data_IF_227947758382
#
_entry.id   IF_227947758382
#
_cell.length_a   1.000
_cell.length_b   1.000
_cell.length_c   1.000
_cell.angle_alpha   90.00
_cell.angle_beta   90.00
_cell.angle_gamma   90.00
#
_symmetry.space_group_name_H-M   'P 1'
#
loop_
_entity.id
_entity.type
_entity.pdbx_description
1 polymer ?
#
# COMPACT_ATOMS: atom_id res chain seq x y z
N UNK A 1 -7.20 16.12 7.61
CA UNK A 1 -7.59 14.68 7.48
C UNK A 1 -8.03 14.19 8.52
N UNK A 2 -9.05 13.88 9.01
CA UNK A 2 -9.90 13.56 10.49
C UNK A 2 -10.07 12.17 10.59
N UNK A 3 -9.90 11.14 9.79
CA UNK A 3 -10.04 9.98 10.32
C UNK A 3 -8.98 9.07 9.64
N UNK A 4 -8.20 7.69 9.81
CA UNK A 4 -7.34 6.62 9.21
C UNK A 4 -8.02 5.47 9.53
N UNK A 5 -8.03 4.67 8.70
CA UNK A 5 -8.36 3.27 8.71
C UNK A 5 -7.59 2.07 7.99
N UNK A 6 -7.62 0.76 8.53
CA UNK A 6 -6.93 -0.13 7.79
C UNK A 6 -7.54 -1.23 7.95
N UNK A 7 -7.56 -2.23 7.35
CA UNK A 7 -7.74 -3.90 6.83
C UNK A 7 -6.69 -4.48 6.47
N UNK A 8 -6.51 -5.66 7.11
CA UNK A 8 -5.70 -6.61 6.33
C UNK A 8 -6.74 -8.18 6.35
N UNK A 9 -6.12 -9.34 5.41
CA UNK A 9 -6.96 -10.42 5.19
C UNK A 9 -6.86 -10.92 6.53
N UNK A 10 -7.92 -12.08 6.64
CA UNK A 10 -7.74 -13.07 7.91
C UNK A 10 -6.67 -13.83 8.15
N UNK A 11 -6.18 -14.41 6.84
CA UNK A 11 -5.26 -15.32 6.23
C UNK A 11 -4.02 -15.02 5.93
N UNK A 12 -2.97 -15.18 6.89
CA UNK A 12 -1.40 -15.01 6.48
C UNK A 12 -0.91 -16.36 6.56
N UNK A 13 0.61 -15.65 6.32
CA UNK A 13 1.65 -16.73 6.25
C UNK A 13 2.69 -15.79 6.37
N UNK A 14 3.70 -16.96 7.19
CA UNK A 14 4.72 -16.35 7.54
C UNK A 14 5.75 -16.42 6.33
N UNK A 15 6.86 -15.68 6.60
CA UNK A 15 7.97 -16.09 5.51
C UNK A 15 8.87 -16.76 5.48
N UNK A 16 9.32 -17.43 6.60
CA UNK A 16 10.00 -18.54 6.71
C UNK A 16 8.97 -19.49 6.26
N UNK A 17 7.72 -19.60 5.99
CA UNK A 17 6.75 -20.79 5.52
C UNK A 17 7.08 -20.90 3.75
N UNK A 18 8.47 -20.46 3.49
CA UNK A 18 8.24 -20.26 1.73
C UNK A 18 8.07 -21.25 0.92
N UNK A 19 7.43 -22.55 1.70
CA UNK A 19 7.12 -23.41 1.12
C UNK A 19 5.50 -23.40 0.24
N UNK A 20 4.96 -22.51 1.24
CA UNK A 20 3.22 -22.63 0.78
C UNK A 20 3.25 -22.23 -0.54
N UNK A 21 3.64 -20.62 -1.19
CA UNK A 21 3.69 -20.44 -2.37
C UNK A 21 4.51 -20.56 -3.33
N UNK A 22 5.92 -20.36 -2.65
CA UNK A 22 7.11 -20.87 -3.27
C UNK A 22 7.39 -22.30 -3.97
N UNK A 23 6.93 -23.50 -2.98
CA UNK A 23 6.75 -24.48 -3.35
C UNK A 23 5.85 -25.46 -4.44
N UNK A 24 4.68 -24.23 -4.77
CA UNK A 24 3.95 -24.76 -5.61
C UNK A 24 4.40 -24.01 -6.85
N UNK A 25 5.00 -22.90 -6.69
CA UNK A 25 5.41 -22.23 -7.98
C UNK A 25 6.64 -21.84 -8.25
N UNK A 26 7.52 -22.58 -7.88
CA UNK A 26 8.86 -22.67 -7.82
C UNK A 26 9.36 -23.66 -8.54
N UNK A 27 10.78 -23.91 -8.60
CA UNK A 27 11.28 -25.29 -9.88
C UNK A 27 10.64 -26.34 -9.12
N UNK A 28 10.80 -27.40 -10.00
CA UNK A 28 10.06 -28.66 -9.62
C UNK A 28 10.72 -29.37 -8.24
N UNK A 29 10.44 -30.49 -7.98
CA UNK A 29 10.79 -31.27 -6.87
C UNK A 29 11.85 -32.09 -7.56
N UNK A 30 13.08 -32.21 -6.70
CA UNK A 30 14.32 -33.21 -7.62
C UNK A 30 15.40 -32.28 -7.12
N UNK A 31 16.52 -33.02 -7.67
CA UNK A 31 18.26 -32.56 -7.33
C UNK A 31 18.06 -31.44 -8.00
N UNK A 32 17.62 -31.26 -9.47
CA UNK A 32 17.60 -29.92 -10.39
C UNK A 32 16.96 -28.96 -9.57
N UNK A 33 15.98 -28.88 -9.27
CA UNK A 33 15.26 -28.34 -8.78
C UNK A 33 15.92 -27.26 -7.21
N UNK A 34 16.56 -28.21 -6.59
CA UNK A 34 16.84 -27.85 -5.11
C UNK A 34 17.61 -26.49 -5.37
N UNK A 35 18.29 -26.43 -5.82
CA UNK A 35 19.79 -25.12 -5.79
C UNK A 35 18.40 -24.02 -5.92
N UNK A 36 17.62 -24.05 -7.26
CA UNK A 36 16.50 -22.85 -7.22
C UNK A 36 15.28 -22.93 -6.09
N UNK A 37 15.21 -24.00 -5.19
CA UNK A 37 14.73 -23.43 -4.33
C UNK A 37 15.30 -22.84 -2.94
N UNK A 38 16.74 -23.56 -3.14
CA UNK A 38 17.82 -22.55 -1.67
C UNK A 38 17.61 -21.10 -2.45
N UNK A 39 17.78 -21.10 -3.41
CA UNK A 39 18.02 -19.12 -3.95
C UNK A 39 16.91 -18.58 -3.27
N UNK A 40 15.53 -19.10 -3.93
CA UNK A 40 14.18 -18.78 -3.38
C UNK A 40 14.39 -18.26 -2.01
N UNK A 41 14.45 -19.48 -0.80
CA UNK A 41 14.72 -19.46 0.53
C UNK A 41 15.40 -18.11 0.71
N UNK A 42 16.16 -18.10 0.06
CA UNK A 42 17.60 -16.72 0.36
C UNK A 42 17.29 -15.47 -0.16
N UNK A 43 16.57 -15.30 -1.13
CA UNK A 43 15.72 -13.75 -1.45
C UNK A 43 14.85 -13.86 -0.66
N UNK A 44 14.04 -14.46 -0.29
CA UNK A 44 12.85 -14.17 0.73
C UNK A 44 13.06 -13.93 2.28
N UNK A 45 14.76 -14.39 2.29
CA UNK A 45 14.77 -13.81 3.97
C UNK A 45 15.37 -12.53 3.88
N UNK A 46 16.07 -12.40 2.58
CA UNK A 46 16.33 -10.71 2.69
C UNK A 46 15.74 -9.67 2.31
N UNK A 47 14.39 -9.68 1.35
CA UNK A 47 13.30 -8.66 1.76
C UNK A 47 13.30 -8.48 2.89
N UNK A 48 12.84 -8.92 4.19
CA UNK A 48 12.88 -8.40 5.67
C UNK A 48 11.79 -8.61 5.78
N UNK A 49 10.74 -9.08 5.29
CA UNK A 49 9.22 -9.80 5.84
C UNK A 49 9.19 -10.32 6.53
N UNK A 50 8.77 -10.50 7.68
CA UNK A 50 8.29 -11.27 8.56
C UNK A 50 6.60 -12.72 8.70
N UNK A 51 5.56 -11.51 8.08
CA UNK A 51 4.38 -11.90 8.32
C UNK A 51 3.82 -11.33 6.63
N UNK A 52 3.05 -11.78 6.04
CA UNK A 52 2.06 -11.44 4.76
C UNK A 52 0.67 -11.77 4.81
N UNK A 53 -0.35 -10.72 4.78
CA UNK A 53 -1.68 -11.14 5.16
C UNK A 53 -2.22 -11.86 3.24
N UNK A 54 -2.76 -12.50 3.26
CA UNK A 54 -3.26 -12.88 1.95
C UNK A 54 -4.65 -13.23 1.81
N UNK A 55 -5.51 -12.56 0.77
CA UNK A 55 -6.91 -13.32 0.89
C UNK A 55 -7.11 -14.61 0.18
N UNK A 56 -6.07 -15.33 -0.33
CA UNK A 56 -6.07 -16.65 -0.71
C UNK A 56 -5.95 -17.53 0.32
N UNK A 57 -5.19 -17.27 1.11
CA UNK A 57 -5.41 -18.40 2.07
C UNK A 57 -6.50 -18.47 3.29
N UNK A 58 -6.68 -19.30 3.76
CA UNK A 58 -7.62 -20.31 4.24
C UNK A 58 -7.50 -19.53 5.31
N UNK A 59 -8.37 -18.64 6.64
CA UNK A 59 -7.82 -18.11 7.91
C UNK A 59 -7.95 -19.46 8.66
N UNK A 60 -9.03 -20.24 8.58
CA UNK A 60 -9.03 -21.56 9.12
C UNK A 60 -8.33 -22.91 9.09
N UNK A 61 -6.92 -22.58 8.23
CA UNK A 61 -6.14 -23.61 8.35
C UNK A 61 -4.76 -23.62 8.51
N UNK A 62 -4.38 -24.56 9.20
CA UNK A 62 -3.14 -23.73 10.17
C UNK A 62 -1.94 -24.53 9.41
N UNK A 63 -0.75 -24.79 9.87
CA UNK A 63 0.54 -25.33 9.36
C UNK A 63 1.39 -24.67 7.94
N UNK A 64 2.10 -25.29 7.66
CA UNK A 64 2.42 -24.94 6.58
C UNK A 64 2.44 -25.83 5.26
N UNK A 65 1.46 -26.68 5.30
CA UNK A 65 1.06 -27.28 4.18
C UNK A 65 0.38 -26.29 2.69
N UNK A 66 0.59 -27.11 1.02
CA UNK A 66 0.66 -25.99 0.34
C UNK A 66 -1.11 -25.74 -0.18
N UNK A 67 -1.72 -26.45 0.81
CA UNK A 67 -3.14 -26.88 0.03
C UNK A 67 -3.87 -25.54 1.01
N UNK A 68 -2.83 -24.51 1.87
CA UNK A 68 -3.62 -23.49 2.79
C UNK A 68 -3.79 -22.28 1.35
N UNK A 69 -3.28 -22.30 -0.03
CA UNK A 69 -3.31 -21.47 -0.86
C UNK A 69 -3.75 -22.18 -2.12
N UNK A 70 -4.77 -23.01 -2.41
CA UNK A 70 -5.29 -23.22 -3.52
C UNK A 70 -5.70 -22.95 -5.06
N UNK A 71 -5.75 -21.43 -5.00
CA UNK A 71 -5.84 -20.62 -5.96
C UNK A 71 -4.79 -21.35 -6.80
N UNK A 72 -3.12 -21.62 -6.51
CA UNK A 72 -2.04 -21.68 -7.24
C UNK A 72 -1.56 -23.32 -6.99
N UNK A 73 -2.14 -23.97 -8.47
CA UNK A 73 -2.26 -25.27 -8.28
C UNK A 73 -0.46 -25.81 -8.52
N UNK A 74 -0.32 -26.40 -7.91
CA UNK A 74 1.02 -26.82 -7.88
C UNK A 74 1.73 -27.31 -9.24
N UNK A 75 2.49 -26.95 -9.77
CA UNK A 75 2.69 -27.07 -10.98
C UNK A 75 4.24 -27.56 -11.82
N UNK A 76 4.20 -27.92 -12.91
CA UNK A 76 5.87 -28.33 -13.33
C UNK A 76 6.77 -27.53 -13.48
N UNK A 77 6.81 -26.09 -12.55
CA UNK A 77 7.20 -24.60 -12.86
C UNK A 77 7.27 -23.62 -14.19
N UNK A 78 5.97 -24.16 -14.61
CA UNK A 78 5.34 -23.88 -15.91
C UNK A 78 4.06 -22.32 -15.59
N UNK A 79 3.73 -21.71 -16.57
CA UNK A 79 2.53 -20.87 -16.54
C UNK A 79 1.46 -21.82 -17.13
N UNK A 80 1.73 -23.22 -16.94
CA UNK A 80 0.70 -24.36 -17.80
C UNK A 80 -0.15 -24.44 -17.02
N UNK A 81 -1.48 -24.46 -17.12
CA UNK A 81 -2.51 -24.41 -15.40
C UNK A 81 -2.21 -23.48 -14.64
N UNK A 82 -1.62 -22.45 -14.90
CA UNK A 82 -1.63 -21.29 -13.94
C UNK A 82 -2.79 -20.44 -13.38
N UNK A 83 -3.46 -20.20 -12.71
CA UNK A 83 -4.65 -18.94 -12.76
C UNK A 83 -4.75 -18.02 -14.22
N UNK A 84 -5.26 -17.59 -14.69
CA UNK A 84 -5.45 -16.71 -16.33
C UNK A 84 -5.44 -15.51 -15.45
N UNK A 85 -5.54 -14.45 -16.09
CA UNK A 85 -6.22 -12.78 -15.46
C UNK A 85 -7.40 -13.11 -15.80
N UNK A 86 -8.68 -13.67 -16.04
CA UNK A 86 -9.53 -13.62 -15.45
C UNK A 86 -10.03 -14.54 -14.51
N UNK A 87 -9.47 -15.41 -13.96
CA UNK A 87 -9.65 -15.83 -12.73
C UNK A 87 -9.08 -15.01 -11.83
N UNK A 88 -7.95 -14.43 -11.72
CA UNK A 88 -7.19 -13.37 -11.05
C UNK A 88 -8.06 -12.25 -10.59
N UNK A 89 -9.10 -11.75 -12.27
CA UNK A 89 -10.06 -10.40 -11.86
C UNK A 89 -10.96 -11.03 -11.37
N UNK A 90 -11.88 -12.33 -11.09
CA UNK A 90 -13.15 -12.76 -10.43
C UNK A 90 -12.28 -12.80 -8.71
N UNK A 91 -11.17 -13.47 -8.07
CA UNK A 91 -10.76 -13.30 -7.23
C UNK A 91 -10.72 -11.97 -6.53
N UNK A 92 -10.53 -10.84 -7.36
CA UNK A 92 -10.28 -9.64 -7.22
C UNK A 92 -12.30 -9.13 -6.74
N UNK A 93 -13.03 -9.09 -8.10
CA UNK A 93 -14.23 -8.93 -7.42
C UNK A 93 -14.57 -9.43 -6.12
N UNK A 94 -14.34 -10.82 -5.68
CA UNK A 94 -14.98 -11.44 -4.42
C UNK A 94 -14.59 -10.81 -3.45
N UNK A 95 -13.15 -10.53 -3.28
CA UNK A 95 -12.40 -10.16 -2.58
C UNK A 95 -11.92 -8.40 -1.71
N UNK A 96 -12.05 -7.38 -3.26
CA UNK A 96 -11.58 -6.27 -2.51
C UNK A 96 -12.58 -5.42 -2.46
N UNK A 97 -13.81 -5.27 -2.41
CA UNK A 97 -14.95 -4.57 -1.97
C UNK A 97 -14.91 -4.91 -0.87
N UNK A 98 -15.05 -6.12 0.17
CA UNK A 98 -15.32 -6.68 1.83
C UNK A 98 -14.19 -5.82 2.34
N UNK A 99 -12.72 -6.14 1.44
CA UNK A 99 -11.32 -5.36 3.00
C UNK A 99 -11.63 -4.12 2.47
N UNK A 100 -12.03 -3.94 1.39
CA UNK A 100 -12.12 -1.54 1.28
C UNK A 100 -12.96 -1.14 2.17
N UNK A 101 -14.20 -1.88 2.17
CA UNK A 101 -15.36 -1.63 3.86
C UNK A 101 -15.01 -1.79 4.57
N UNK A 102 -14.59 -2.64 5.21
CA UNK A 102 -14.06 -2.31 6.56
C UNK A 102 -12.69 -1.42 6.67
N UNK A 103 -12.02 -0.85 5.87
CA UNK A 103 -11.00 -0.19 5.89
C UNK A 103 -11.70 1.37 5.88
N UNK A 104 -12.84 1.50 5.07
CA UNK A 104 -13.66 2.97 5.03
C UNK A 104 -14.34 3.03 6.10
N UNK A 105 -15.08 1.80 7.11
CA UNK A 105 -15.57 1.75 8.14
C UNK A 105 -14.86 2.17 9.01
N UNK A 106 -13.40 1.96 9.26
CA UNK A 106 -12.48 2.06 10.32
C UNK A 106 -12.22 3.77 10.29
N UNK A 107 -12.12 4.01 9.10
CA UNK A 107 -11.40 5.66 9.30
C UNK A 107 -12.89 6.35 9.30
N UNK A 108 -14.35 5.78 9.24
CA UNK A 108 -14.82 6.67 9.54
C UNK A 108 -15.41 6.91 11.03
N UNK A 109 -15.26 6.03 11.48
CA UNK A 109 -15.33 5.62 12.97
C UNK A 109 -14.18 6.41 13.52
N UNK A 110 -12.89 6.15 13.13
CA UNK A 110 -12.05 6.94 14.04
C UNK A 110 -12.17 8.77 13.45
N UNK A 111 -12.96 8.81 12.64
CA UNK A 111 -13.25 10.92 12.38
C UNK A 111 -14.13 10.90 13.42
N UNK A 112 -15.47 9.73 13.59
CA UNK A 112 -16.60 10.28 14.38
C UNK A 112 -17.53 10.73 13.36
N UNK A 113 -17.52 10.30 11.73
CA UNK A 113 -18.15 10.75 11.12
C UNK A 113 -19.14 9.68 10.13
N UNK A 114 -20.82 10.07 10.27
CA UNK A 114 -21.52 8.80 9.77
C UNK A 114 -21.20 8.87 8.40
N UNK A 115 -21.52 7.42 7.57
CA UNK A 115 -21.14 7.18 6.42
C UNK A 115 -21.81 7.98 4.91
N UNK A 116 -23.66 8.31 5.62
CA UNK A 116 -24.22 9.34 5.32
C UNK A 116 -23.37 10.85 4.38
N UNK A 117 -22.62 11.49 5.46
CA UNK A 117 -21.86 12.64 5.38
C UNK A 117 -20.78 12.58 4.17
N UNK A 118 -20.64 11.54 3.91
CA UNK A 118 -19.75 11.58 2.73
C UNK A 118 -20.17 12.00 1.50
N UNK A 119 -19.42 12.91 0.94
CA UNK A 119 -19.78 13.98 -0.65
C UNK A 119 -19.05 13.29 -1.32
N UNK A 120 -17.78 12.56 -2.01
CA UNK A 120 -16.86 12.37 -2.73
C UNK A 120 -16.40 10.88 -1.52
N UNK A 121 -16.36 9.96 -3.07
CA UNK A 121 -15.38 8.71 -2.83
C UNK A 121 -14.28 8.61 -3.63
N UNK A 122 -13.28 8.76 -3.63
CA UNK A 122 -11.45 8.28 -4.36
C UNK A 122 -11.35 6.97 -3.69
N UNK A 123 -11.47 5.95 -5.12
CA UNK A 123 -10.89 5.13 -4.61
C UNK A 123 -9.38 4.58 -5.18
N UNK A 124 -8.88 3.44 -5.11
CA UNK A 124 -7.33 3.20 -5.50
C UNK A 124 -7.05 1.73 -5.72
N UNK A 125 -6.68 1.29 -6.79
CA UNK A 125 -6.28 -0.47 -7.05
C UNK A 125 -5.72 0.11 -8.02
N UNK A 126 -4.30 -0.70 -8.45
CA UNK A 126 -3.78 -1.39 -8.90
C UNK A 126 -3.64 -2.93 -9.46
N UNK A 127 -4.32 -3.67 -8.77
CA UNK A 127 -4.20 -5.04 -8.56
C UNK A 127 -5.73 -5.82 -9.20
N UNK A 128 -6.65 -5.14 -9.92
CA UNK A 128 -7.41 -5.52 -10.06
C UNK A 128 -8.64 -4.22 -10.95
N UNK A 129 -9.06 -4.61 -11.64
CA UNK A 129 -10.74 -3.63 -12.12
C UNK A 129 -11.77 -4.05 -12.57
N UNK A 130 -12.96 -4.12 -11.82
CA UNK A 130 -14.55 -4.03 -12.70
C UNK A 130 -14.99 -3.05 -12.29
N UNK A 131 -16.07 -3.32 -13.25
CA UNK A 131 -17.31 -2.35 -13.48
C UNK A 131 -18.59 -3.29 -13.25
N UNK A 132 -19.59 -3.10 -12.41
CA UNK A 132 -19.22 -2.26 -10.92
C UNK A 132 -18.32 -2.61 -10.17
N UNK A 133 -17.85 -1.39 -9.38
CA UNK A 133 -15.94 -1.39 -8.91
C UNK A 133 -16.34 -1.41 -7.43
N UNK A 134 -15.33 -1.22 -6.62
CA UNK A 134 -15.26 -1.41 -5.10
C UNK A 134 -15.83 0.13 -4.83
N UNK A 135 -15.92 1.05 -5.50
CA UNK A 135 -16.67 2.18 -5.38
C UNK A 135 -18.45 1.89 -5.05
N UNK A 136 -18.69 1.31 -5.53
CA UNK A 136 -20.32 0.43 -5.62
C UNK A 136 -20.21 -0.62 -4.73
N UNK A 137 -19.39 -1.03 -3.87
CA UNK A 137 -19.24 -1.87 -2.68
C UNK A 137 -19.52 -0.69 -1.38
N UNK A 138 -18.40 0.37 -1.56
CA UNK A 138 -18.66 1.38 -0.30
C UNK A 138 -19.99 2.07 -0.47
N UNK A 139 -21.07 2.26 -1.65
CA UNK A 139 -21.98 2.69 -1.35
C UNK A 139 -22.97 1.69 -1.09
N UNK A 140 -23.17 0.24 -1.40
CA UNK A 140 -23.53 -0.45 -0.69
C UNK A 140 -23.86 -1.31 0.52
N UNK A 141 -22.81 -1.26 0.83
CA UNK A 141 -22.44 -2.34 1.95
C UNK A 141 -21.67 -1.32 3.26
N UNK A 142 -21.24 -0.31 2.78
CA UNK A 142 -20.77 1.02 3.49
C UNK A 142 -21.97 1.71 3.80
N UNK A 143 -23.18 2.13 3.43
CA UNK A 143 -24.29 3.05 3.50
C UNK A 143 -23.62 4.24 2.14
N UNK A 144 -22.68 4.53 2.06
CA UNK A 144 -22.50 6.16 1.21
C UNK A 144 -23.87 6.42 0.75
N UNK A 145 -23.99 7.60 0.49
CA UNK A 145 -25.04 8.35 -0.57
C UNK A 145 -24.69 7.42 -1.58
N UNK A 146 -26.29 7.34 -2.29
CA UNK A 146 -26.08 7.03 -3.96
C UNK A 146 -25.99 8.15 -4.75
N UNK A 147 -25.99 9.22 -4.47
CA UNK A 147 -25.54 10.56 -5.17
C UNK A 147 -23.95 10.94 -4.90
N UNK A 148 -23.10 10.20 -3.94
CA UNK A 148 -21.77 10.32 -3.87
C UNK A 148 -21.07 10.56 -4.86
N UNK A 149 -20.17 11.52 -5.11
CA UNK A 149 -19.28 11.80 -6.25
C UNK A 149 -18.28 10.61 -6.13
N UNK A 150 -17.86 9.99 -7.73
CA UNK A 150 -16.86 8.97 -7.81
C UNK A 150 -15.96 9.53 -8.53
N UNK A 151 -14.51 8.95 -8.03
CA UNK A 151 -13.17 8.99 -8.87
C UNK A 151 -12.25 8.01 -8.64
N UNK A 152 -12.12 6.94 -9.81
CA UNK A 152 -10.94 5.94 -9.34
C UNK A 152 -9.56 6.44 -9.79
N UNK A 153 -8.75 6.05 -9.14
CA UNK A 153 -6.78 6.25 -9.31
C UNK A 153 -6.42 4.75 -9.75
N UNK A 154 -6.73 4.77 -10.43
CA UNK A 154 -6.12 2.78 -11.03
C UNK A 154 -4.31 2.90 -11.65
N UNK A 155 -3.83 2.06 -11.84
CA UNK A 155 -2.54 1.70 -12.26
C UNK A 155 -1.11 2.75 -12.26
N UNK A 156 -1.65 3.32 -11.15
CA UNK A 156 -0.67 3.99 -10.72
C UNK A 156 0.80 4.05 -9.50
N UNK A 157 0.22 2.12 -9.33
CA UNK A 157 1.44 1.38 -8.39
C UNK A 157 1.42 2.07 -7.29
N UNK A 158 2.80 1.77 -6.61
CA UNK A 158 2.73 1.57 -5.20
C UNK A 158 2.47 3.41 -4.05
N UNK A 159 2.55 4.34 -5.46
CA UNK A 159 2.52 5.86 -5.18
C UNK A 159 1.33 6.21 -5.28
N UNK A 160 -0.29 5.41 -5.75
CA UNK A 160 -1.51 5.82 -5.80
C UNK A 160 -2.23 6.20 -5.38
N UNK A 161 -2.02 6.10 -3.53
CA UNK A 161 -2.97 6.56 -2.47
C UNK A 161 -2.54 8.01 -2.26
N UNK A 162 -1.21 8.32 -2.79
CA UNK A 162 -0.82 10.05 -2.52
C UNK A 162 -1.47 10.38 -4.03
N UNK A 163 -1.46 10.26 -5.20
CA UNK A 163 -1.79 10.67 -6.16
C UNK A 163 -3.67 10.74 -6.01
N UNK A 164 -4.24 9.74 -4.89
CA UNK A 164 -5.48 9.81 -4.15
C UNK A 164 -6.35 11.05 -3.33
N UNK A 165 -4.80 11.03 -2.79
CA UNK A 165 -4.71 11.67 -1.16
C UNK A 165 -4.76 13.55 -1.85
N UNK A 166 -4.07 13.49 -3.64
CA UNK A 166 -3.70 15.09 -4.06
C UNK A 166 -5.02 15.40 -4.71
N UNK A 167 -5.83 14.03 -5.08
CA UNK A 167 -7.34 14.67 -5.81
C UNK A 167 -8.27 14.90 -4.63
N UNK A 168 -8.29 13.70 -3.56
CA UNK A 168 -8.93 14.03 -2.27
C UNK A 168 -8.84 16.15 -1.65
N UNK A 169 -7.91 16.16 -1.75
CA UNK A 169 -7.56 17.43 -1.24
C UNK A 169 -7.68 18.76 -1.98
N UNK A 170 -7.70 18.48 -3.12
CA UNK A 170 -8.27 19.24 -4.35
C UNK A 170 -9.88 19.25 -4.19
N UNK A 171 -10.28 18.66 -4.09
CA UNK A 171 -12.08 18.03 -3.88
C UNK A 171 -11.91 18.58 -2.35
N UNK A 172 -11.75 18.68 -1.53
CA UNK A 172 -11.61 19.86 -0.16
C UNK A 172 -11.80 20.90 -0.20
N UNK A 173 -10.48 21.62 -1.32
CA UNK A 173 -10.69 22.88 -1.95
C UNK A 173 -11.34 23.64 -2.29
N UNK A 174 -12.24 22.85 -3.37
CA UNK A 174 -12.98 23.47 -4.48
C UNK A 174 -14.62 23.39 -3.45
N UNK A 175 -14.68 22.26 -2.36
CA UNK A 175 -15.78 22.44 -2.05
C UNK A 175 -15.36 22.11 -0.35
N UNK A 176 -15.23 23.37 -0.16
CA UNK A 176 -14.89 23.32 2.29
C UNK A 176 -15.89 22.78 2.91
N UNK A 177 -16.90 22.39 2.62
CA UNK A 177 -17.53 21.80 2.97
C UNK A 177 -17.93 19.98 2.66
N UNK A 178 -16.96 19.57 2.06
CA UNK A 178 -17.19 18.13 1.73
C UNK A 178 -16.16 17.36 2.21
N UNK A 179 -16.55 16.20 2.72
CA UNK A 179 -16.18 14.69 3.24
C UNK A 179 -15.68 14.03 1.85
N UNK A 180 -14.30 13.93 1.77
CA UNK A 180 -13.79 13.00 1.01
C UNK A 180 -13.45 11.48 1.55
N UNK A 181 -14.30 10.77 0.76
CA UNK A 181 -13.51 9.10 1.21
C UNK A 181 -12.46 8.82 0.31
N UNK A 182 -11.23 8.57 1.18
CA UNK A 182 -10.03 7.83 0.17
C UNK A 182 -9.79 6.52 0.26
N UNK A 183 -10.28 5.61 -0.44
CA UNK A 183 -10.04 4.22 -0.13
C UNK A 183 -9.15 3.67 -1.47
N UNK A 184 -8.15 2.78 -0.56
CA UNK A 184 -7.06 2.52 -1.49
C UNK A 184 -7.10 0.76 -1.33
N UNK A 185 -7.50 -0.02 -1.96
CA UNK A 185 -7.09 -1.72 -1.77
C UNK A 185 -6.68 -2.16 -2.60
N UNK A 186 -5.54 -3.19 -2.01
CA UNK A 186 -4.82 -4.19 -3.26
C UNK A 186 -4.63 -5.75 -2.70
N UNK A 187 -5.13 -6.04 -3.86
CA UNK A 187 -4.56 -8.00 -3.72
C UNK A 187 -3.29 -8.44 -4.70
N UNK A 188 -2.06 -8.09 -4.14
CA UNK A 188 -1.41 -8.25 -4.56
C UNK A 188 -1.30 -9.89 -4.97
N UNK A 189 -1.34 -10.55 -3.79
CA UNK A 189 -1.18 -11.79 -4.25
C UNK A 189 -1.93 -12.34 -5.16
N UNK A 190 -2.94 -12.02 -5.83
CA UNK A 190 -3.48 -12.22 -7.08
C UNK A 190 -2.54 -12.24 -8.39
N UNK A 191 -1.47 -11.57 -8.13
CA UNK A 191 -0.30 -11.91 -9.21
C UNK A 191 0.98 -12.21 -8.91
N UNK A 192 0.71 -13.24 -8.06
CA UNK A 192 1.65 -13.82 -7.89
C UNK A 192 2.23 -14.71 -9.44
N UNK A 193 3.52 -14.86 -9.43
CA UNK A 193 4.01 -15.43 -10.80
C UNK A 193 4.94 -16.66 -10.18
N UNK A 194 4.67 -17.67 -11.41
CA UNK A 194 5.19 -19.03 -11.18
C UNK A 194 7.15 -18.36 -11.79
N UNK A 195 7.82 -18.72 -11.28
CA UNK A 195 9.41 -18.81 -11.19
C UNK A 195 10.45 -19.68 -11.16
N UNK A 196 10.04 -20.75 -12.36
CA UNK A 196 10.89 -22.11 -12.58
C UNK A 196 12.64 -21.85 -12.66
N UNK A 197 12.78 -20.60 -13.05
CA UNK A 197 14.44 -19.97 -13.48
C UNK A 197 14.47 -19.17 -12.05
N UNK A 198 14.67 -19.26 -11.05
CA UNK A 198 14.71 -17.91 -10.24
C UNK A 198 16.51 -17.60 -9.96
N UNK A 199 16.79 -17.51 -11.62
CA UNK A 199 17.82 -16.85 -11.87
C UNK A 199 18.02 -15.67 -12.57
N UNK A 200 16.93 -15.96 -13.77
CA UNK A 200 16.64 -15.45 -14.61
C UNK A 200 15.26 -14.71 -14.27
N UNK A 201 14.70 -15.04 -13.30
CA UNK A 201 13.49 -14.57 -12.72
C UNK A 201 13.64 -14.00 -11.23
N UNK A 202 14.74 -13.22 -11.07
CA UNK A 202 14.98 -13.20 -9.70
C UNK A 202 14.13 -11.58 -9.12
N UNK A 203 13.97 -10.82 -10.34
CA UNK A 203 13.01 -9.61 -9.31
C UNK A 203 12.09 -10.23 -8.91
N UNK A 204 11.14 -11.01 -10.13
CA UNK A 204 9.90 -11.49 -9.62
C UNK A 204 10.02 -12.60 -8.57
N UNK A 205 10.91 -13.22 -8.35
CA UNK A 205 11.23 -14.16 -6.80
C UNK A 205 11.56 -12.74 -5.68
N UNK A 206 11.37 -11.52 -6.10
CA UNK A 206 11.84 -10.63 -4.99
C UNK A 206 10.32 -10.31 -4.67
N UNK A 207 9.68 -9.75 -6.21
CA UNK A 207 7.87 -8.94 -6.09
C UNK A 207 7.34 -10.32 -5.39
N UNK A 208 7.54 -11.57 -5.37
CA UNK A 208 6.66 -12.64 -4.60
C UNK A 208 6.53 -12.96 -3.55
N UNK A 209 8.05 -12.10 -2.95
CA UNK A 209 8.51 -12.50 -1.46
C UNK A 209 7.88 -11.03 -0.71
N UNK A 210 8.06 -9.79 -1.19
CA UNK A 210 7.79 -8.57 -1.12
C UNK A 210 6.16 -8.33 -0.49
N UNK A 211 5.37 -8.77 -1.81
CA UNK A 211 4.02 -7.89 -1.77
C UNK A 211 2.85 -9.34 -1.11
N UNK A 212 2.09 -8.35 -0.49
CA UNK A 212 0.93 -8.35 0.45
C UNK A 212 -0.46 -7.70 0.15
N UNK A 213 -1.72 -8.22 0.89
CA UNK A 213 -2.76 -7.86 0.43
C UNK A 213 -3.36 -7.05 1.59
N UNK A 214 -3.80 -5.98 1.01
CA UNK A 214 -4.36 -5.08 2.45
C UNK A 214 -5.23 -3.86 1.72
N UNK A 215 -6.03 -2.90 2.51
CA UNK A 215 -6.75 -2.03 2.20
C UNK A 215 -6.76 -0.65 3.44
N UNK A 216 -6.32 0.43 3.00
CA UNK A 216 -6.88 1.52 3.57
C UNK A 216 -7.10 2.19 3.14
N UNK A 217 -7.86 3.59 4.42
CA UNK A 217 -8.85 4.50 3.89
C UNK A 217 -8.79 5.83 4.77
N UNK A 218 -8.82 7.05 4.25
CA UNK A 218 -8.59 8.18 4.88
C UNK A 218 -9.36 9.19 4.27
N UNK A 219 -10.12 9.58 5.63
CA UNK A 219 -11.33 10.79 5.51
C UNK A 219 -10.89 12.27 5.10
N UNK A 220 -10.77 12.27 4.28
CA UNK A 220 -10.69 14.28 4.19
C UNK A 220 -11.47 15.16 4.20
N UNK A 221 -11.29 16.18 4.82
CA UNK A 221 -12.21 16.94 4.55
C UNK A 221 -11.81 18.54 4.43
N UNK A 222 -12.87 19.14 3.75
CA UNK A 222 -12.76 21.07 3.84
C UNK A 222 -12.79 21.30 5.21
N UNK A 223 -12.41 22.87 5.15
CA UNK A 223 -12.17 23.49 6.32
C UNK A 223 -13.75 23.88 6.71
N UNK A 224 -14.38 23.87 6.46
CA UNK A 224 -16.00 24.27 6.93
C UNK A 224 -16.74 22.78 6.93
N UNK A 225 -16.20 21.82 6.87
CA UNK A 225 -17.13 20.48 7.52
C UNK A 225 -16.90 20.96 8.81
N UNK A 226 -18.45 20.29 9.04
CA UNK A 226 -18.80 20.18 10.23
C UNK A 226 -19.13 18.40 10.71
N UNK A 227 -18.56 18.11 11.49
CA UNK A 227 -19.36 16.50 12.03
C UNK A 227 -20.61 16.71 12.41
N UNK A 228 -21.21 15.69 12.10
CA UNK A 228 -22.82 15.58 13.58
C UNK A 228 -22.12 16.08 14.54
N UNK A 229 -23.37 16.35 15.69
CA UNK A 229 -22.93 16.30 17.14
C UNK A 229 -23.21 14.85 17.52
N UNK A 230 -22.27 14.40 18.33
CA UNK A 230 -22.51 13.30 19.27
C UNK A 230 -23.76 13.15 19.22
N UNK A 231 -24.43 11.27 18.93
CA UNK A 231 -26.04 10.90 19.36
C UNK A 231 -25.11 10.34 20.76
N UNK A 232 -26.59 11.37 21.57
CA UNK A 232 -26.78 10.50 22.80
C UNK A 232 -26.79 9.36 23.12
N UNK A 233 -26.23 8.73 23.76
CA UNK A 233 -25.87 7.26 24.02
C UNK A 233 -25.08 6.23 23.88
N UNK A 234 -24.16 6.80 22.59
CA UNK A 234 -22.98 5.86 22.49
C UNK A 234 -21.97 6.71 23.73
N UNK A 235 -21.29 5.35 24.80
CA UNK A 235 -20.39 5.95 25.13
C UNK A 235 -18.99 6.68 24.27
N UNK A 236 -18.99 7.34 24.45
CA UNK A 236 -17.66 8.64 24.07
C UNK A 236 -16.80 8.20 24.99
N UNK A 237 -16.06 7.11 25.17
CA UNK A 237 -14.45 7.12 25.42
C UNK A 237 -13.82 7.57 24.30
N UNK A 238 -13.70 8.66 23.98
CA UNK A 238 -12.55 9.33 22.86
C UNK A 238 -11.09 8.25 22.98
N UNK A 239 -11.02 7.63 21.65
CA UNK A 239 -10.05 7.00 21.33
C UNK A 239 -9.31 8.20 21.26
N UNK A 240 -7.78 8.38 22.20
CA UNK A 240 -6.99 8.83 22.53
C UNK A 240 -7.07 9.91 20.89
N UNK A 241 -7.04 10.89 21.27
CA UNK A 241 -7.79 12.43 20.29
C UNK A 241 -6.45 12.71 19.40
N UNK A 242 -6.09 11.39 18.08
CA UNK A 242 -4.82 11.57 17.88
C UNK A 242 -4.89 13.17 16.75
N UNK A 243 -4.31 13.81 16.93
CA UNK A 243 -4.00 15.22 16.09
C UNK A 243 -4.00 14.71 14.53
N UNK A 244 -5.26 15.56 13.88
CA UNK A 244 -5.14 15.36 12.28
C UNK A 244 -4.19 15.86 11.62
N UNK A 245 -3.78 15.14 10.16
CA UNK A 245 -2.86 15.59 9.44
C UNK A 245 -3.46 16.74 8.78
N UNK A 246 -3.18 17.84 8.34
CA UNK A 246 -3.26 18.79 7.59
C UNK A 246 -2.45 18.56 6.49
N UNK A 247 -3.09 18.34 5.22
CA UNK A 247 -2.13 18.50 3.77
C UNK A 247 -2.29 20.09 3.29
N UNK A 248 -0.81 20.07 3.56
CA UNK A 248 -0.31 21.39 2.83
C UNK A 248 -0.27 21.46 1.39
N UNK A 249 0.65 20.59 0.84
CA UNK A 249 0.92 20.30 -0.17
C UNK A 249 1.05 18.65 -1.22
N UNK A 250 1.28 18.92 -2.11
CA UNK A 250 1.60 17.45 -2.68
C UNK A 250 2.85 17.77 -4.12
N UNK A 251 3.38 16.71 -4.04
CA UNK A 251 4.76 17.14 -5.13
C UNK A 251 4.71 15.79 -6.04
N UNK A 252 4.95 15.72 -7.53
CA UNK A 252 5.06 14.61 -8.43
C UNK A 252 6.16 14.77 -9.02
N UNK A 253 6.93 13.93 -9.72
CA UNK A 253 7.76 13.85 -10.60
C UNK A 253 8.24 12.32 -10.83
N UNK A 254 8.70 12.63 -12.79
CA UNK A 254 8.51 11.20 -13.31
C UNK A 254 10.54 11.45 -13.66
N UNK A 255 11.33 10.69 -13.28
CA UNK A 255 12.37 10.39 -13.66
C UNK A 255 12.74 10.29 -14.63
N UNK A 256 13.81 11.16 -15.50
CA UNK A 256 13.91 10.70 -17.03
C UNK A 256 14.59 9.42 -17.21
N UNK A 257 14.37 8.59 -18.33
CA UNK A 257 15.57 7.67 -18.70
C UNK A 257 15.25 6.14 -17.70
N UNK A 258 14.20 6.59 -17.14
CA UNK A 258 13.56 5.16 -15.90
C UNK A 258 12.42 4.57 -16.51
N UNK A 259 11.88 4.52 -17.48
CA UNK A 259 10.49 4.29 -18.04
C UNK A 259 10.57 2.57 -17.93
N UNK A 260 11.17 1.87 -17.83
CA UNK A 260 11.60 0.39 -17.77
C UNK A 260 11.98 -0.54 -16.55
N UNK A 261 12.68 0.99 -15.34
CA UNK A 261 13.29 0.39 -13.97
C UNK A 261 12.41 -0.86 -13.63
N UNK A 262 10.82 0.37 -13.59
CA UNK A 262 9.59 -0.19 -13.10
C UNK A 262 8.80 -0.29 -13.43
N UNK A 263 8.02 -1.52 -14.15
CA UNK A 263 6.45 -1.33 -14.59
C UNK A 263 5.63 -2.23 -14.25
N UNK A 264 4.13 -2.19 -14.60
CA UNK A 264 3.34 -3.04 -14.06
C UNK A 264 2.44 -3.15 -15.39
N UNK A 265 2.11 -4.33 -15.67
CA UNK A 265 1.52 -4.93 -17.01
C UNK A 265 0.94 -6.23 -17.16
N UNK A 266 -0.25 -5.71 -17.33
CA UNK A 266 -0.98 -6.71 -17.66
C UNK A 266 -0.83 -7.83 -18.81
N UNK A 267 -0.99 -9.23 -18.12
CA UNK A 267 -0.46 -10.48 -18.77
C UNK A 267 -1.79 -11.70 -18.83
N UNK A 268 -1.16 -12.66 -19.65
CA UNK A 268 -2.51 -13.66 -19.81
C UNK A 268 -2.33 -14.76 -18.26
N UNK A 269 -1.63 -14.64 -17.42
CA UNK A 269 -1.40 -15.03 -16.20
C UNK A 269 -1.37 -14.28 -15.39
N UNK A 270 -1.74 -13.08 -15.42
CA UNK A 270 -1.92 -12.07 -13.91
C UNK A 270 -1.02 -11.18 -14.80
N UNK A 271 -0.86 -9.98 -13.58
CA UNK A 271 -0.25 -8.81 -14.17
C UNK A 271 1.41 -9.11 -13.69
N UNK A 272 2.39 -8.62 -14.72
CA UNK A 272 3.75 -8.74 -14.45
C UNK A 272 4.26 -7.68 -13.98
N UNK A 273 5.30 -7.49 -13.04
CA UNK A 273 6.16 -6.41 -12.28
C UNK A 273 7.70 -6.59 -12.90
N UNK A 274 8.02 -5.31 -13.83
CA UNK A 274 9.55 -5.37 -13.65
C UNK A 274 9.82 -4.55 -12.64
N UNK A 275 11.17 -4.89 -11.55
CA UNK A 275 11.57 -4.35 -10.35
C UNK A 275 13.08 -4.57 -10.88
N UNK A 276 14.01 -3.62 -11.70
CA UNK A 276 15.35 -3.33 -11.95
C UNK A 276 16.10 -2.97 -10.69
N UNK A 277 17.35 -3.41 -10.89
CA UNK A 277 18.50 -2.97 -9.66
C UNK A 277 18.72 -1.41 -9.92
N UNK A 278 18.45 -0.60 -10.92
CA UNK A 278 18.59 0.71 -11.69
C UNK A 278 17.48 1.27 -10.41
N UNK A 279 16.66 1.20 -9.81
CA UNK A 279 15.18 1.73 -9.25
C UNK A 279 15.87 2.22 -8.61
N UNK A 280 16.63 1.74 -7.13
CA UNK A 280 17.29 2.29 -6.03
C UNK A 280 18.29 3.26 -6.63
N UNK A 281 19.55 2.71 -7.47
CA UNK A 281 20.20 4.23 -8.13
C UNK A 281 19.41 4.98 -8.82
N UNK A 282 18.33 4.98 -9.26
CA UNK A 282 17.77 6.44 -10.02
C UNK A 282 17.04 6.95 -8.38
N UNK A 283 17.00 6.77 -7.51
CA UNK A 283 16.38 7.05 -6.54
C UNK A 283 17.68 7.72 -5.82
N UNK A 284 18.94 6.82 -5.67
CA UNK A 284 19.81 8.16 -4.92
C UNK A 284 20.47 9.16 -5.77
N UNK A 285 20.75 9.18 -6.86
CA UNK A 285 20.64 9.87 -8.07
C UNK A 285 19.78 11.40 -8.16
N UNK A 286 18.66 11.01 -7.46
CA UNK A 286 17.77 12.25 -8.09
C UNK A 286 16.30 12.74 -7.18
N UNK A 287 16.07 11.91 -6.36
CA UNK A 287 15.36 12.31 -4.81
C UNK A 287 15.65 12.95 -4.36
N UNK A 288 16.72 13.39 -4.21
CA UNK A 288 17.13 14.84 -3.05
C UNK A 288 17.42 15.92 -3.77
N UNK A 289 17.96 16.07 -4.80
CA UNK A 289 17.69 17.23 -5.33
C UNK A 289 16.11 18.08 -5.95
N UNK A 290 15.28 16.91 -6.24
CA UNK A 290 13.95 17.03 -6.53
C UNK A 290 13.44 17.37 -5.30
N UNK A 291 13.10 16.72 -3.87
CA UNK A 291 13.02 17.01 -2.20
C UNK A 291 13.63 18.68 -2.19
N UNK A 292 14.51 18.38 -2.23
CA UNK A 292 14.84 19.98 -1.51
C UNK A 292 14.35 21.42 -3.22
N UNK A 293 13.95 21.03 -4.42
CA UNK A 293 13.27 21.84 -5.18
C UNK A 293 11.60 22.03 -4.43
N UNK A 294 11.31 21.05 -4.23
CA UNK A 294 10.06 20.97 -3.54
C UNK A 294 9.40 21.66 -2.32
N UNK A 295 10.15 21.05 -1.49
CA UNK A 295 10.26 21.43 0.02
C UNK A 295 10.60 23.16 -0.20
N UNK A 296 11.66 23.40 -1.25
CA UNK A 296 12.22 25.16 -1.22
C UNK A 296 10.45 25.88 -1.79
N UNK A 297 9.32 25.39 -2.47
CA UNK A 297 8.03 26.07 -2.26
C UNK A 297 7.78 26.11 -1.46
N UNK A 298 7.68 25.59 -0.22
CA UNK A 298 6.80 25.71 1.10
C UNK A 298 7.67 26.40 2.01
N UNK A 299 8.79 26.95 1.72
CA UNK A 299 9.87 27.81 2.32
C UNK A 299 10.42 26.87 3.56
N UNK A 300 10.67 25.69 2.52
CA UNK A 300 11.15 24.25 4.11
C UNK A 300 12.84 23.97 3.28
N UNK A 301 13.24 23.76 4.15
CA UNK A 301 14.71 22.32 3.92
C UNK A 301 14.75 21.31 4.52
N UNK A 302 14.87 20.17 3.92
CA UNK A 302 15.00 18.65 4.35
C UNK A 302 15.47 18.30 6.08
N UNK A 303 16.28 19.82 6.69
CA UNK A 303 16.65 19.32 8.09
C UNK A 303 15.44 19.84 9.06
N UNK A 304 14.03 20.43 8.29
CA UNK A 304 13.01 21.12 8.97
C UNK A 304 11.96 19.95 8.67
N UNK A 305 12.02 18.87 8.29
CA UNK A 305 10.97 17.89 7.95
C UNK A 305 11.47 17.01 9.47
N UNK A 306 10.36 16.84 10.07
CA UNK A 306 10.31 16.33 11.55
C UNK A 306 9.80 14.59 11.37
N UNK A 307 9.48 14.68 10.44
CA UNK A 307 9.11 13.02 10.28
C UNK A 307 9.25 12.74 8.57
N UNK A 308 9.52 11.58 8.31
CA UNK A 308 9.75 10.93 7.00
C UNK A 308 9.14 9.75 7.34
N UNK A 309 7.65 9.75 6.31
CA UNK A 309 6.88 8.36 5.82
C UNK A 309 7.27 7.99 4.61
N UNK A 310 8.41 7.24 4.07
CA UNK A 310 8.87 6.55 3.51
C UNK A 310 8.39 5.57 2.66
N UNK A 311 7.69 5.20 2.05
CA UNK A 311 6.91 3.78 1.30
C UNK A 311 8.16 3.08 1.40
N UNK A 312 7.66 1.61 2.35
CA UNK A 312 8.07 0.66 1.88
C UNK A 312 8.22 -0.78 1.13
N UNK A 313 9.50 0.16 -0.19
CA UNK A 313 9.24 -0.94 -1.23
C UNK A 313 9.65 -1.91 -1.17
N UNK A 314 10.27 -1.90 0.05
CA UNK A 314 11.58 -3.03 -0.16
C UNK A 314 12.83 -2.75 0.47
N UNK A 315 14.01 -3.53 1.04
CA UNK A 315 15.08 -3.47 1.95
C UNK A 315 15.52 -2.33 0.67
N UNK A 316 16.15 -2.43 0.21
CA UNK A 316 17.17 -1.37 -1.37
C UNK A 316 16.40 -0.14 -1.12
N UNK A 317 15.13 0.15 -1.51
CA UNK A 317 14.39 1.41 -1.80
C UNK A 317 14.59 2.24 -0.37
N UNK A 318 14.56 1.74 0.54
CA UNK A 318 14.46 1.87 1.93
C UNK A 318 16.05 2.74 1.99
N UNK A 319 16.27 1.67 1.90
CA UNK A 319 18.28 2.47 1.78
C UNK A 319 18.97 3.32 0.91
N UNK A 320 18.37 3.21 -0.14
CA UNK A 320 18.65 4.56 -0.95
C UNK A 320 17.80 5.49 -1.17
N UNK A 321 16.85 5.34 -0.34
CA UNK A 321 16.13 6.92 -0.35
C UNK A 321 16.50 7.22 1.51
N UNK A 322 17.20 6.72 2.11
CA UNK A 322 17.58 7.28 3.40
C UNK A 322 19.08 7.61 3.22
N UNK A 323 19.84 7.47 2.29
CA UNK A 323 21.02 7.84 2.02
C UNK A 323 20.90 9.50 0.87
N UNK A 324 19.95 9.11 -0.28
CA UNK A 324 19.54 10.31 -0.76
C UNK A 324 19.29 11.77 -0.01
N UNK A 325 18.11 11.43 0.74
CA UNK A 325 17.56 12.00 2.06
C UNK A 325 18.34 12.58 3.20
N UNK A 326 19.67 11.91 3.57
CA UNK A 326 20.32 12.12 4.68
C UNK A 326 20.23 11.84 5.93
N UNK A 327 19.19 10.65 5.87
CA UNK A 327 18.47 10.47 7.03
C UNK A 327 19.49 9.05 7.77
N UNK A 328 19.40 9.57 9.11
CA UNK A 328 19.86 8.30 10.59
C UNK A 328 19.51 6.84 10.12
N UNK A 329 19.77 6.04 10.75
CA UNK A 329 19.28 4.76 10.79
C UNK A 329 17.95 5.11 11.29
N UNK A 330 17.60 5.37 12.50
CA UNK A 330 16.17 5.16 13.19
C UNK A 330 15.36 5.93 12.67
N UNK A 331 15.29 7.17 11.78
CA UNK A 331 14.33 7.57 10.95
C UNK A 331 13.62 7.00 10.25
N UNK A 332 13.87 5.99 9.51
CA UNK A 332 13.35 4.77 8.52
C UNK A 332 12.70 3.55 9.62
N UNK A 333 13.07 3.35 10.52
CA UNK A 333 12.38 2.40 11.69
C UNK A 333 11.24 1.87 11.89
N UNK A 334 9.60 2.82 11.30
CA UNK A 334 8.91 3.07 11.31
C UNK A 334 8.06 1.91 10.16
N UNK A 335 9.10 2.45 8.80
CA UNK A 335 8.73 2.20 7.73
C UNK A 335 9.19 0.90 7.38
N UNK A 336 10.43 0.37 8.18
CA UNK A 336 10.98 -1.59 8.04
C UNK A 336 10.30 -1.91 8.82
N UNK A 337 9.86 -1.75 9.88
CA UNK A 337 9.09 -2.26 11.16
C UNK A 337 7.67 -2.69 10.16
N UNK A 338 6.57 -1.57 9.81
CA UNK A 338 6.37 -1.92 8.66
C UNK A 338 6.18 -3.36 7.46
N UNK A 339 7.34 -2.69 6.93
CA UNK A 339 7.34 -4.33 5.81
C UNK A 339 7.98 -5.11 6.36
N UNK A 340 8.51 -5.44 7.78
CA UNK A 340 8.81 -6.74 8.27
C UNK A 340 7.19 -7.48 8.34
N UNK A 341 6.58 -6.72 9.28
CA UNK A 341 5.03 -6.84 9.80
C UNK A 341 4.09 -7.23 9.06
N UNK A 342 4.21 -6.82 8.19
CA UNK A 342 2.82 -6.78 6.86
C UNK A 342 3.43 -6.95 5.49
N UNK A 343 4.55 -6.73 5.26
CA UNK A 343 4.85 -6.41 3.57
C UNK A 343 5.22 -5.58 2.77
N UNK A 344 4.76 -5.43 1.57
CA UNK A 344 4.66 -3.92 0.60
C UNK A 344 3.24 -4.42 0.14
N UNK A 345 2.15 -3.87 0.70
CA UNK A 345 0.57 -3.64 0.84
C UNK A 345 0.35 -2.88 -0.46
N UNK A 346 1.79 -2.60 -1.58
CA UNK A 346 1.30 -1.32 -2.71
C UNK A 346 0.85 -0.23 -2.09
N UNK A 347 -0.55 0.38 -3.08
CA UNK A 347 -0.63 1.73 -2.32
C UNK A 347 -1.32 2.11 -1.12
N UNK A 348 -2.19 0.74 -0.46
CA UNK A 348 -2.41 1.24 1.18
C UNK A 348 -1.38 1.20 1.77
N UNK A 349 -0.04 0.78 1.89
CA UNK A 349 1.08 0.56 2.59
C UNK A 349 1.66 2.01 3.14
N UNK A 350 1.53 3.41 2.54
CA UNK A 350 1.93 4.63 2.84
C UNK A 350 0.56 4.97 4.15
N UNK A 351 -0.87 4.52 3.65
CA UNK A 351 -2.00 5.27 4.55
C UNK A 351 -1.34 4.64 5.70
N UNK A 352 -1.02 3.02 6.15
CA UNK A 352 -0.64 2.20 7.02
C UNK A 352 0.24 2.89 7.73
N UNK A 353 1.33 3.43 7.04
CA UNK A 353 2.35 4.04 7.54
C UNK A 353 1.92 5.60 8.36
N UNK A 354 1.05 6.29 7.83
CA UNK A 354 0.51 7.64 8.42
C UNK A 354 -0.05 7.02 9.47
N UNK A 355 -1.00 6.37 9.67
CA UNK A 355 -1.78 5.84 10.93
C UNK A 355 -1.16 5.41 12.18
N UNK A 356 0.16 4.42 11.75
CA UNK A 356 1.10 4.16 12.83
C UNK A 356 1.71 5.51 13.57
N UNK A 357 2.30 6.16 12.71
CA UNK A 357 2.73 7.89 12.93
C UNK A 357 2.04 8.80 13.87
N UNK A 358 0.68 8.94 12.94
CA UNK A 358 -0.21 9.71 13.92
C UNK A 358 -0.73 8.96 14.94
N UNK A 359 -0.59 7.81 15.52
CA UNK A 359 -1.13 6.66 16.77
C UNK A 359 0.30 7.14 17.88
N UNK A 360 1.50 7.06 17.03
CA UNK A 360 2.87 6.92 17.86
C UNK A 360 3.01 8.75 18.45
N UNK A 361 2.32 9.59 17.67
CA UNK A 361 2.16 11.23 18.04
C UNK A 361 1.60 11.29 19.47
N UNK A 362 0.25 10.46 19.19
CA UNK A 362 -0.62 10.89 20.24
C UNK A 362 -0.40 9.91 21.67
N UNK A 363 0.67 9.14 21.96
CA UNK A 363 1.10 8.27 23.00
C UNK A 363 1.92 9.31 23.97
N UNK A 364 1.34 9.94 25.28
CA UNK A 364 2.17 10.33 26.19
C UNK A 364 3.58 9.99 26.61
N UNK A 365 4.39 11.10 25.93
CA UNK A 365 5.67 11.09 26.36
C UNK A 365 6.31 10.77 25.18
N UNK A 366 5.77 10.62 24.32
CA UNK A 366 7.07 10.45 22.93
C UNK A 366 6.95 12.13 22.07
N UNK A 367 8.36 12.01 22.47
CA UNK A 367 8.98 13.11 21.34
C UNK A 367 8.16 13.14 20.01
N UNK A 368 7.16 13.63 19.93
CA UNK A 368 7.00 14.15 18.98
C UNK A 368 7.79 15.32 17.89
N UNK A 369 8.47 14.98 16.90
CA UNK A 369 9.40 15.52 16.28
C UNK A 369 8.47 16.92 15.87
N UNK A 370 8.54 18.12 16.62
CA UNK A 370 7.69 19.45 16.29
C UNK A 370 7.47 20.16 14.77
N UNK A 371 7.63 19.02 14.14
CA UNK A 371 8.35 19.55 12.53
C UNK A 371 6.95 18.88 11.37
N UNK A 372 6.96 19.45 10.63
CA UNK A 372 5.91 18.57 9.59
C UNK A 372 6.41 16.97 9.01
N UNK A 373 5.29 16.22 8.40
CA UNK A 373 5.74 15.09 7.77
C UNK A 373 5.95 15.32 6.49
N UNK A 374 6.52 14.14 5.94
CA UNK A 374 6.98 14.00 4.42
C UNK A 374 6.52 12.82 4.38
N UNK A 375 5.46 12.18 3.22
CA UNK A 375 5.10 11.28 3.15
C UNK A 375 5.78 11.29 1.56
N UNK A 376 6.00 9.88 0.97
CA UNK A 376 7.01 9.96 -0.14
C UNK A 376 6.82 8.44 -0.56
N UNK A 377 6.79 8.56 -1.71
CA UNK A 377 5.99 7.03 -2.15
C UNK A 377 6.48 7.22 -3.67
N UNK A 378 7.61 5.56 -4.43
CA UNK A 378 7.82 5.18 -5.49
C UNK A 378 6.94 4.33 -6.44
N UNK A 379 6.95 4.59 -7.49
CA UNK A 379 6.24 3.55 -8.99
C UNK A 379 6.68 3.69 -9.99
N UNK A 380 5.91 3.09 -10.91
CA UNK A 380 5.94 2.58 -12.26
C UNK A 380 6.31 4.22 -12.50
N UNK A 381 7.37 4.21 -13.98
CA UNK A 381 8.12 5.55 -14.85
C UNK A 381 8.94 5.84 -14.75
N UNK A 382 9.97 6.04 -13.77
CA UNK A 382 9.90 6.23 -12.43
C UNK A 382 9.83 7.33 -11.80
N UNK A 383 8.87 7.15 -10.77
CA UNK A 383 7.67 8.28 -10.96
C UNK A 383 7.69 8.08 -8.83
N UNK A 384 8.19 9.81 -8.70
CA UNK A 384 8.18 9.99 -6.84
C UNK A 384 6.49 10.64 -6.94
N UNK A 385 6.03 10.59 -5.77
CA UNK A 385 5.29 11.41 -5.40
C UNK A 385 5.17 11.32 -3.87
N UNK A 386 5.00 12.65 -3.89
CA UNK A 386 5.16 13.12 -2.21
C UNK A 386 3.45 14.04 -1.63
N UNK A 387 3.77 14.12 -0.45
CA UNK A 387 2.79 14.70 0.38
C UNK A 387 3.47 15.21 1.62
N UNK A 388 3.12 16.54 1.55
CA UNK A 388 3.56 17.38 3.01
C UNK A 388 2.50 17.57 3.82
N UNK A 389 2.78 17.47 5.60
CA UNK A 389 1.50 17.41 6.02
C UNK A 389 2.22 18.70 7.78
N UNK A 390 1.08 19.23 8.03
CA UNK A 390 1.53 19.71 9.33
C UNK A 390 0.48 19.32 10.42
#
# INVERSE_FOLDING_TARGET
>A
MSGIGTALPAGWIEQGDTGVLAGRTGPPAGPDGEAGRRRIAALYRKVGVKKRHLVLVDPDSSGTEPDRVPFYPPGPGTHAGAPTTGDRIIAYEKHAGPLAVRAAAAALADAGVHPGRVTQSVTVSCTGFAAPGVDCALIEDLGLPRSVGRTHVGFMGCHAALNGLRVAGALCAADPSAAVLLTAVELCSLHHQYTPDPVADSGQVIANALFADGAAAMLCTGADFRPDPPTAGVSDEPKTATAPYRLLGSGSVVLADTADAMTWRVGDAGFLMTLELAVPVAIRAHLAGWMDEWLSTFGLTRAEVGTWAVHPGGPAILDAAAEALGLGERELDPSRALLAEVGNLSSPTILFLLDRLRSARGLAGAKASDGPVVAVGFGPGLTVEAALFG
#
